data_IF_835723649420
#
_entry.id   IF_835723649420
#
_cell.length_a   1.000
_cell.length_b   1.000
_cell.length_c   1.000
_cell.angle_alpha   90.00
_cell.angle_beta   90.00
_cell.angle_gamma   90.00
#
_symmetry.space_group_name_H-M   'P 1'
#
loop_
_entity.id
_entity.type
_entity.pdbx_description
1 polymer ?
#
# COMPACT_ATOMS: atom_id res chain seq x y z
N UNK A 1 -3.23 18.58 -1.85
CA UNK A 1 -4.39 18.16 -1.07
C UNK A 1 -3.81 17.23 0.16
N UNK A 2 -4.41 16.97 0.98
CA UNK A 2 -4.29 16.64 2.21
C UNK A 2 -4.10 14.88 2.30
N UNK A 3 -3.67 14.76 3.44
CA UNK A 3 -3.37 13.04 3.62
C UNK A 3 -4.32 12.63 3.73
N UNK A 4 -4.94 11.10 3.47
CA UNK A 4 -5.94 10.13 3.11
C UNK A 4 -5.50 8.82 3.93
N UNK A 5 -6.13 8.48 4.95
CA UNK A 5 -6.04 6.95 5.93
C UNK A 5 -6.95 6.41 5.27
N UNK A 6 -6.42 5.13 5.24
CA UNK A 6 -7.23 3.88 4.50
C UNK A 6 -7.17 3.05 6.01
N UNK A 7 -7.98 2.52 6.52
CA UNK A 7 -8.34 1.58 8.12
C UNK A 7 -8.19 0.12 7.05
N UNK A 8 -7.82 -0.50 8.04
CA UNK A 8 -8.12 -2.06 8.07
C UNK A 8 -6.92 -2.62 7.92
N UNK A 9 -5.94 -4.30 7.55
CA UNK A 9 -5.23 -4.37 7.66
C UNK A 9 -4.20 -4.64 6.65
N UNK A 10 -2.71 -4.09 6.30
CA UNK A 10 -2.61 -3.80 5.26
C UNK A 10 -1.93 -5.14 4.84
N UNK A 11 -2.00 -5.45 3.62
CA UNK A 11 -1.62 -6.94 3.28
C UNK A 11 -0.60 -6.49 2.13
N UNK A 12 0.63 -7.20 2.10
CA UNK A 12 1.93 -7.43 1.44
C UNK A 12 1.26 -7.93 -0.33
N UNK A 13 2.12 -6.86 -1.20
CA UNK A 13 1.68 -7.90 -2.39
C UNK A 13 2.98 -8.30 -2.84
N UNK A 14 2.90 -9.54 -3.09
CA UNK A 14 4.53 -10.51 -2.89
C UNK A 14 4.67 -11.29 -4.40
N UNK A 15 5.62 -12.22 -4.77
CA UNK A 15 5.81 -12.97 -5.89
C UNK A 15 4.62 -13.59 -6.04
N UNK A 16 3.99 -13.52 -7.57
CA UNK A 16 3.34 -15.11 -7.56
C UNK A 16 4.10 -16.37 -7.26
N UNK A 17 2.86 -16.77 -6.53
CA UNK A 17 3.37 -18.51 -6.36
C UNK A 17 3.21 -19.57 -7.22
N UNK A 18 3.60 -20.48 -8.23
CA UNK A 18 3.74 -21.25 -9.31
C UNK A 18 3.13 -22.55 -8.30
N UNK A 19 1.55 -22.60 -8.59
CA UNK A 19 0.52 -23.89 -8.10
C UNK A 19 0.22 -25.17 -8.94
N UNK A 20 1.12 -25.19 -10.49
CA UNK A 20 0.96 -26.12 -11.55
C UNK A 20 0.46 -25.90 -12.48
N UNK A 21 0.42 -26.12 -13.44
CA UNK A 21 -0.34 -26.50 -15.05
C UNK A 21 -1.84 -26.44 -15.47
N UNK A 22 -2.45 -25.48 -16.05
CA UNK A 22 -3.80 -25.96 -16.67
C UNK A 22 -3.84 -25.87 -17.88
N UNK A 23 -4.26 -26.26 -18.73
CA UNK A 23 -4.10 -26.28 -20.14
C UNK A 23 -2.64 -25.76 -20.67
N UNK A 24 -1.90 -26.18 -20.32
CA UNK A 24 -0.72 -25.71 -21.07
C UNK A 24 0.16 -24.56 -20.36
N UNK A 25 -0.86 -23.63 -19.41
CA UNK A 25 -0.51 -22.06 -19.13
C UNK A 25 -0.25 -22.35 -17.72
N UNK A 26 0.64 -21.89 -16.92
CA UNK A 26 1.19 -21.80 -15.54
C UNK A 26 0.45 -21.72 -14.56
N UNK A 27 -0.21 -21.61 -13.74
CA UNK A 27 -1.20 -21.29 -12.80
C UNK A 27 -0.40 -20.17 -11.13
N UNK A 28 -0.40 -19.31 -11.68
CA UNK A 28 0.36 -18.48 -10.82
C UNK A 28 -0.68 -17.78 -9.77
N UNK A 29 -0.58 -17.83 -9.02
CA UNK A 29 -1.70 -17.10 -7.59
C UNK A 29 -0.66 -15.94 -6.96
N UNK A 30 -1.61 -14.98 -6.24
CA UNK A 30 -0.69 -14.15 -5.52
C UNK A 30 -0.74 -14.88 -3.83
N UNK A 31 0.81 -14.14 -3.52
CA UNK A 31 1.19 -15.22 -2.41
C UNK A 31 0.35 -14.62 -0.84
N UNK A 32 -0.10 -13.65 -0.87
CA UNK A 32 -1.16 -13.22 0.07
C UNK A 32 -2.35 -13.07 -0.48
N UNK A 33 -3.54 -14.08 -0.23
CA UNK A 33 -4.69 -13.48 -0.52
C UNK A 33 -5.48 -12.94 0.30
N UNK A 34 -5.21 -11.75 0.65
CA UNK A 34 -5.63 -10.64 1.76
C UNK A 34 -5.06 -9.34 0.63
N UNK A 35 -4.12 -9.38 -0.37
CA UNK A 35 -4.10 -8.45 -1.22
C UNK A 35 -4.98 -7.72 -2.21
N UNK A 36 -5.69 -8.59 -2.75
CA UNK A 36 -6.61 -8.55 -3.21
C UNK A 36 -7.74 -7.73 -2.78
N UNK A 37 -8.76 -7.76 -1.79
CA UNK A 37 -9.61 -6.83 -1.19
C UNK A 37 -8.73 -5.82 -0.12
N UNK A 38 -7.35 -5.89 0.18
CA UNK A 38 -6.60 -4.88 0.47
C UNK A 38 -6.38 -3.72 -0.58
N UNK A 39 -5.76 -4.23 -1.37
CA UNK A 39 -6.07 -3.12 -2.67
C UNK A 39 -7.34 -2.14 -3.53
N UNK A 40 -8.29 -3.34 -3.29
CA UNK A 40 -9.50 -2.90 -3.42
C UNK A 40 -9.92 -1.53 -2.57
N UNK A 41 -10.03 -1.87 -1.39
CA UNK A 41 -10.24 -0.66 -0.40
C UNK A 41 -9.45 0.50 -0.27
N UNK A 42 -8.05 0.44 -0.89
CA UNK A 42 -7.09 1.72 -0.99
C UNK A 42 -7.68 2.24 -2.59
N UNK A 43 -8.26 1.50 -3.20
CA UNK A 43 -8.73 2.09 -4.48
C UNK A 43 -10.06 3.23 -4.31
N UNK A 44 -10.82 2.33 -3.66
CA UNK A 44 -12.27 3.19 -3.55
C UNK A 44 -11.79 4.42 -2.03
N UNK A 45 -10.57 4.23 -1.69
CA UNK A 45 -10.68 5.47 -0.86
C UNK A 45 -10.01 6.69 -1.69
N UNK A 46 -8.95 6.08 -2.26
CA UNK A 46 -8.36 7.28 -3.38
C UNK A 46 -9.67 8.07 -4.32
N UNK A 47 -10.18 7.05 -5.13
CA UNK A 47 -11.41 7.50 -5.39
C UNK A 47 -12.02 8.37 -4.59
N UNK A 48 -12.98 8.08 -3.28
CA UNK A 48 -13.57 9.04 -2.65
C UNK A 48 -12.74 10.08 -2.25
N UNK A 49 -11.35 10.14 -2.06
CA UNK A 49 -10.52 11.09 -2.09
C UNK A 49 -10.33 12.16 -3.04
N UNK A 50 -11.12 11.84 -4.19
CA UNK A 50 -10.68 12.88 -5.53
C UNK A 50 -9.50 13.07 -5.82
N UNK A 51 -8.14 12.07 -5.92
CA UNK A 51 -7.71 12.12 -6.63
C UNK A 51 -7.69 11.57 -8.32
N UNK A 52 -7.00 12.08 -9.28
CA UNK A 52 -6.90 12.13 -10.71
C UNK A 52 -5.60 12.35 -11.08
N UNK A 53 -5.31 11.39 -11.74
CA UNK A 53 -4.37 11.03 -12.55
C UNK A 53 -3.41 12.15 -13.20
N UNK A 54 -2.23 13.33 -12.87
CA UNK A 54 -1.53 13.53 -13.84
C UNK A 54 -0.12 12.89 -14.59
N UNK A 55 0.12 13.77 -15.52
CA UNK A 55 1.43 12.81 -16.15
C UNK A 55 2.54 13.29 -15.74
N UNK A 56 2.59 14.46 -14.78
CA UNK A 56 4.25 14.75 -14.03
C UNK A 56 4.49 13.38 -13.01
N UNK A 57 6.08 14.05 -12.05
CA UNK A 57 6.38 12.79 -11.50
C UNK A 57 5.68 13.06 -9.94
N UNK A 58 5.83 12.17 -9.36
CA UNK A 58 5.02 11.48 -7.96
C UNK A 58 5.42 11.38 -7.08
N UNK A 59 5.54 11.59 -5.88
CA UNK A 59 5.99 11.93 -4.52
C UNK A 59 5.07 10.92 -3.91
N UNK A 60 5.59 10.02 -3.14
CA UNK A 60 4.91 8.86 -2.17
C UNK A 60 5.08 9.13 -0.95
N UNK A 61 4.58 9.79 0.09
CA UNK A 61 4.94 9.18 1.56
C UNK A 61 3.96 7.59 2.56
N UNK A 62 4.06 7.29 2.43
CA UNK A 62 3.55 5.84 3.24
C UNK A 62 3.68 5.83 4.96
N UNK A 63 3.08 5.87 5.55
CA UNK A 63 2.63 5.13 6.83
C UNK A 63 2.11 4.55 7.18
N UNK A 64 2.36 2.80 7.34
CA UNK A 64 2.06 1.69 7.73
C UNK A 64 1.61 1.23 8.82
N UNK A 65 0.48 1.22 9.74
CA UNK A 65 -0.05 1.24 10.74
C UNK A 65 -0.26 -0.22 10.84
N UNK A 66 0.13 -1.65 11.52
CA UNK A 66 -0.05 -2.79 11.63
C UNK A 66 -0.49 -2.86 12.87
N UNK A 67 -1.51 -3.78 12.64
CA UNK A 67 -1.59 -4.93 13.48
C UNK A 67 -1.00 -4.94 14.98
N UNK A 68 -1.98 -4.71 16.59
CA UNK A 68 -0.49 -4.58 17.44
C UNK A 68 -0.67 -6.45 17.88
N UNK A 69 -0.13 -7.04 18.01
CA UNK A 69 0.06 -8.96 18.79
C UNK A 69 -0.78 -8.71 19.88
N UNK A 70 -1.72 -9.62 20.39
CA UNK A 70 -1.68 -9.56 21.88
C UNK A 70 -0.73 -9.58 22.50
N UNK A 71 0.47 -10.22 21.95
CA UNK A 71 1.69 -10.88 22.84
C UNK A 71 2.55 -9.22 22.70
N UNK A 72 2.12 -8.12 22.64
CA UNK A 72 2.59 -6.93 22.73
C UNK A 72 2.42 -6.27 24.08
N UNK A 73 3.83 -6.09 24.45
CA UNK A 73 3.56 -5.40 26.23
C UNK A 73 2.85 -4.48 26.20
N UNK A 74 2.11 -4.10 27.22
CA UNK A 74 1.17 -2.77 27.19
C UNK A 74 1.82 -1.83 27.61
N UNK A 75 3.29 -1.73 28.07
CA UNK A 75 3.91 -0.31 28.54
C UNK A 75 5.15 0.32 27.36
N UNK A 76 4.90 -0.13 26.28
CA UNK A 76 5.99 0.22 25.02
C UNK A 76 5.21 -0.42 23.47
N UNK A 77 5.32 0.11 22.79
CA UNK A 77 5.33 -0.22 21.25
C UNK A 77 6.53 -0.57 20.61
N UNK A 78 7.04 -1.83 20.64
CA UNK A 78 8.19 -2.08 19.73
C UNK A 78 8.38 -2.00 18.10
N UNK A 79 8.97 -1.81 18.08
CA UNK A 79 9.51 -1.79 15.85
C UNK A 79 9.01 -2.82 15.20
N UNK A 80 8.18 -2.27 14.40
CA UNK A 80 7.60 -3.51 13.74
C UNK A 80 8.32 -4.48 12.83
N UNK A 81 9.01 -4.95 12.79
CA UNK A 81 10.00 -6.01 12.16
C UNK A 81 9.65 -7.00 12.10
N UNK A 82 8.12 -7.84 12.15
CA UNK A 82 8.09 -9.04 11.83
C UNK A 82 7.28 -8.57 10.36
N UNK A 83 7.33 -9.52 9.61
CA UNK A 83 6.66 -9.61 8.48
C UNK A 83 4.95 -9.09 8.08
N UNK A 84 4.50 -8.70 7.10
CA UNK A 84 5.14 -8.34 5.56
C UNK A 84 6.20 -7.35 5.56
N UNK A 85 7.18 -7.70 5.02
CA UNK A 85 8.53 -6.74 4.36
C UNK A 85 7.67 -5.61 4.00
N UNK A 86 8.40 -4.36 4.17
CA UNK A 86 7.85 -2.53 3.80
C UNK A 86 7.77 -2.79 2.60
N UNK A 87 8.94 -3.25 1.46
CA UNK A 87 8.57 -2.80 0.12
C UNK A 87 7.93 -3.75 -0.34
N UNK A 88 7.10 -4.76 0.05
CA UNK A 88 5.93 -5.47 -0.23
C UNK A 88 4.39 -4.52 0.16
N UNK A 89 4.35 -4.24 1.20
CA UNK A 89 3.51 -3.28 1.48
C UNK A 89 3.39 -1.86 0.79
N UNK A 90 4.57 -1.34 0.54
CA UNK A 90 4.70 -0.51 -0.51
C UNK A 90 4.02 -0.87 -2.49
N UNK A 91 4.76 -1.78 -2.57
CA UNK A 91 4.19 -2.44 -3.98
C UNK A 91 2.45 -2.45 -4.46
N UNK A 92 2.54 -2.98 -2.66
CA UNK A 92 0.52 -3.31 -3.04
C UNK A 92 -0.04 -1.82 -3.12
N UNK A 93 0.02 -0.48 -2.28
CA UNK A 93 -0.37 0.76 -2.61
C UNK A 93 -0.23 1.30 -3.91
N UNK A 94 1.33 1.06 -4.72
CA UNK A 94 1.40 1.28 -5.84
C UNK A 94 0.86 0.91 -6.63
N UNK A 95 0.03 -0.68 -7.11
CA UNK A 95 -0.53 -1.53 -7.93
C UNK A 95 -1.97 -1.35 -7.83
N UNK A 96 -2.26 -0.39 -5.89
CA UNK A 96 -3.57 -0.34 -5.60
C UNK A 96 -4.11 1.49 -6.05
N UNK A 97 -3.27 2.05 -6.36
CA UNK A 97 -3.02 3.84 -6.75
C UNK A 97 -3.23 4.07 -8.58
N UNK A 98 -2.62 3.00 -9.41
CA UNK A 98 -2.67 3.11 -10.70
C UNK A 98 -3.34 3.27 -11.11
N UNK A 99 -3.61 4.33 -12.28
CA UNK A 99 -5.21 4.72 -12.99
C UNK A 99 -5.36 5.63 -12.18
N UNK A 100 -5.50 6.29 -10.88
CA UNK A 100 -6.25 6.61 -9.90
C UNK A 100 -4.99 7.90 -9.45
N UNK A 101 -4.43 7.88 -9.06
CA UNK A 101 -3.51 8.86 -8.54
C UNK A 101 -2.44 9.64 -9.61
N UNK A 102 -2.21 8.20 -10.13
CA UNK A 102 -1.11 8.36 -11.25
C UNK A 102 -1.49 7.23 -12.55
N UNK A 103 -0.77 7.69 -13.62
CA UNK A 103 -1.17 7.09 -14.86
C UNK A 103 -0.74 5.43 -14.46
N UNK A 104 0.57 5.87 -14.66
CA UNK A 104 1.26 4.59 -14.67
C UNK A 104 2.41 4.56 -13.11
N UNK A 105 2.89 3.46 -12.56
CA UNK A 105 3.44 3.68 -11.25
C UNK A 105 5.27 4.18 -11.37
N UNK A 106 5.57 4.04 -12.71
CA UNK A 106 6.84 4.53 -13.29
C UNK A 106 6.88 5.98 -13.07
N UNK A 107 5.50 6.65 -13.36
CA UNK A 107 5.60 7.84 -12.42
C UNK A 107 5.89 8.37 -11.29
N UNK A 108 6.14 7.60 -10.32
CA UNK A 108 6.72 7.45 -8.74
C UNK A 108 8.16 7.70 -8.94
N UNK A 109 8.70 8.84 -8.89
CA UNK A 109 10.15 9.30 -8.78
C UNK A 109 10.57 9.07 -7.24
N UNK A 110 9.73 9.21 -6.17
CA UNK A 110 10.28 9.22 -4.69
C UNK A 110 8.88 8.51 -3.67
N UNK A 111 9.46 7.97 -2.47
CA UNK A 111 8.96 7.17 -1.72
C UNK A 111 9.75 7.00 -0.57
N UNK A 112 8.63 7.89 -0.06
CA UNK A 112 9.28 8.26 1.79
C UNK A 112 8.40 7.01 2.44
N UNK A 113 8.70 5.72 2.63
CA UNK A 113 7.91 4.81 3.73
C UNK A 113 8.45 4.34 5.07
N UNK A 114 7.57 4.24 5.98
CA UNK A 114 8.03 3.42 7.07
C UNK A 114 6.78 2.21 7.69
N UNK A 115 6.93 1.40 8.77
CA UNK A 115 6.08 0.62 9.50
C UNK A 115 6.08 1.04 11.00
N UNK A 116 5.07 0.60 11.19
CA UNK A 116 4.96 1.03 13.02
C UNK A 116 4.11 -0.29 13.40
N UNK A 117 3.59 -0.72 14.35
CA UNK A 117 2.76 -1.25 15.47
C UNK A 117 2.13 -0.24 15.42
N UNK A 118 0.49 -0.83 15.56
CA UNK A 118 -0.49 0.18 16.39
C UNK A 118 -0.38 0.67 17.68
N UNK A 119 -0.05 1.36 18.41
CA UNK A 119 -0.77 1.81 19.73
C UNK A 119 -2.15 1.12 20.39
N UNK A 120 -1.96 1.23 21.34
CA UNK A 120 -3.24 0.33 22.41
C UNK A 120 -4.65 1.19 22.36
N UNK A 121 -5.25 0.52 21.01
CA UNK A 121 -6.39 1.18 20.22
C UNK A 121 -6.45 1.66 19.15
N UNK A 122 -5.22 2.10 18.10
CA UNK A 122 -5.16 2.69 17.42
C UNK A 122 -5.64 2.03 15.85
N UNK A 123 -6.32 2.22 15.20
CA UNK A 123 -7.08 1.81 13.89
C UNK A 123 -5.33 1.51 13.14
N UNK A 124 -5.43 0.33 13.13
CA UNK A 124 -4.61 -0.17 11.75
C UNK A 124 -4.93 0.12 10.31
N UNK A 125 -3.84 0.70 9.33
CA UNK A 125 -4.53 0.79 8.32
C UNK A 125 -3.34 1.32 7.55
N UNK A 126 -3.43 2.22 6.47
CA UNK A 126 -2.39 3.34 5.85
C UNK A 126 -2.28 4.78 5.90
N UNK A 127 -1.79 5.53 6.46
CA UNK A 127 -1.62 7.06 6.01
C UNK A 127 -0.56 7.11 4.98
N UNK A 128 -1.60 7.84 3.87
CA UNK A 128 -0.98 8.25 2.83
C UNK A 128 -0.58 9.76 2.24
N UNK A 129 -0.25 10.26 1.43
CA UNK A 129 -0.09 11.51 1.04
C UNK A 129 0.78 11.00 -0.80
N UNK A 130 0.28 12.01 -1.95
CA UNK A 130 0.81 11.80 -2.90
C UNK A 130 0.82 13.54 -3.13
N UNK A 131 1.75 13.72 -3.57
CA UNK A 131 1.87 15.09 -4.15
C UNK A 131 3.08 15.42 -5.41
N UNK A 132 2.90 16.18 -5.93
CA UNK A 132 3.71 16.14 -7.72
C UNK A 132 2.30 15.63 -8.74
N UNK A 133 2.00 16.44 -9.64
CA UNK A 133 1.02 15.95 -10.82
C UNK A 133 0.98 17.23 -11.56
N UNK A 134 1.53 17.90 -12.09
CA UNK A 134 1.31 18.77 -13.27
C UNK A 134 2.97 18.46 -13.93
N UNK A 135 2.40 18.44 -15.17
CA UNK A 135 3.69 19.00 -16.06
C UNK A 135 4.04 20.18 -16.18
N UNK A 136 5.85 20.67 -16.50
CA UNK A 136 6.27 21.80 -16.22
C UNK A 136 5.56 22.16 -17.72
N UNK A 137 4.97 23.21 -18.10
CA UNK A 137 4.64 23.89 -19.31
C UNK A 137 6.23 24.02 -20.13
N UNK A 138 6.73 22.83 -20.94
CA UNK A 138 7.51 23.58 -21.34
C UNK A 138 7.98 25.03 -22.75
#
# INVERSE_FOLDING_TARGET
MGPLFVPGIPAPQGSKSFRGMRNGRGILVESSRAVGPWRERVALAAHAHGWTPGTGPVYVHLEFIRPRPASTPKSRTPAAVKKPDLDKLIRAILDALTGIAYADDSQVTEIYASKRLAEIGETPGVRLTITGTRAEED
#
